data_IF_665204907672
#
_entry.id   IF_665204907672
#
_cell.length_a   1.000
_cell.length_b   1.000
_cell.length_c   1.000
_cell.angle_alpha   90.00
_cell.angle_beta   90.00
_cell.angle_gamma   90.00
#
_symmetry.space_group_name_H-M   'P 1'
#
loop_
_entity.id
_entity.type
_entity.pdbx_description
1 polymer ?
#
# COMPACT_ATOMS: atom_id res chain seq x y z
N UNK A 1 36.23 -65.00 -48.73
CA UNK A 1 35.49 -64.12 -49.81
C UNK A 1 34.72 -63.16 -48.94
N UNK A 2 34.81 -62.02 -49.05
CA UNK A 2 33.37 -60.78 -48.74
C UNK A 2 32.20 -61.20 -49.06
N UNK A 3 31.38 -61.00 -48.15
CA UNK A 3 30.56 -59.67 -48.60
C UNK A 3 30.13 -58.86 -47.12
N UNK A 4 30.36 -57.43 -47.05
CA UNK A 4 29.86 -56.66 -46.46
C UNK A 4 28.37 -56.34 -46.66
N UNK A 5 27.26 -55.99 -45.71
CA UNK A 5 26.82 -54.88 -45.20
C UNK A 5 25.39 -54.95 -44.49
N UNK A 6 25.39 -54.29 -43.14
CA UNK A 6 24.56 -53.27 -42.91
C UNK A 6 24.18 -53.17 -41.86
N UNK A 7 24.36 -52.18 -40.94
CA UNK A 7 24.05 -51.62 -39.99
C UNK A 7 23.47 -51.22 -40.00
N UNK A 8 21.49 -50.92 -39.24
CA UNK A 8 20.85 -50.59 -38.62
C UNK A 8 20.65 -50.20 -36.96
N UNK A 9 20.95 -49.19 -36.69
CA UNK A 9 20.97 -48.96 -35.11
C UNK A 9 19.35 -48.73 -35.05
N UNK A 10 19.55 -49.67 -33.47
CA UNK A 10 17.76 -49.79 -33.07
C UNK A 10 17.67 -49.51 -31.79
N UNK A 11 18.04 -48.44 -31.31
CA UNK A 11 17.41 -48.33 -30.00
C UNK A 11 17.36 -46.78 -30.35
N UNK A 12 16.49 -45.74 -29.55
CA UNK A 12 15.76 -45.46 -28.24
C UNK A 12 14.25 -44.89 -28.65
N UNK A 13 13.63 -46.02 -28.13
CA UNK A 13 11.84 -45.61 -27.59
C UNK A 13 11.34 -46.62 -26.50
N UNK A 14 11.04 -45.62 -25.88
CA UNK A 14 10.39 -45.38 -24.17
C UNK A 14 10.79 -44.56 -23.30
N UNK A 15 11.22 -43.03 -23.65
CA UNK A 15 10.84 -41.97 -22.61
C UNK A 15 9.60 -41.34 -22.82
N UNK A 16 8.31 -41.71 -22.30
CA UNK A 16 7.75 -40.12 -22.24
C UNK A 16 6.08 -40.82 -20.97
N UNK A 17 6.92 -41.05 -19.99
CA UNK A 17 6.09 -40.74 -19.01
C UNK A 17 6.81 -39.86 -17.93
N UNK A 18 6.70 -38.94 -17.73
CA UNK A 18 6.15 -37.55 -17.01
C UNK A 18 5.84 -36.32 -17.93
N UNK A 19 4.32 -36.41 -18.30
CA UNK A 19 3.55 -35.17 -18.51
C UNK A 19 2.32 -35.23 -18.07
N UNK A 20 2.09 -35.33 -16.41
CA UNK A 20 0.99 -34.61 -15.93
C UNK A 20 1.77 -33.82 -14.23
N UNK A 21 2.03 -32.96 -14.38
CA UNK A 21 2.49 -31.88 -13.24
C UNK A 21 2.00 -30.58 -14.00
N UNK A 22 0.87 -30.52 -14.21
CA UNK A 22 0.34 -28.94 -14.07
C UNK A 22 -0.73 -28.56 -13.53
N UNK A 23 -1.12 -27.72 -12.62
CA UNK A 23 -2.59 -26.83 -12.57
C UNK A 23 -2.41 -26.96 -11.09
N UNK A 24 -1.63 -26.10 -10.30
CA UNK A 24 -1.59 -25.84 -8.80
C UNK A 24 -0.83 -24.25 -8.96
N UNK A 25 -0.17 -24.00 -9.95
CA UNK A 25 0.75 -22.90 -10.47
C UNK A 25 0.07 -21.44 -10.27
N UNK A 26 -1.17 -21.55 -10.52
CA UNK A 26 -1.78 -20.60 -10.50
C UNK A 26 -2.51 -19.69 -9.34
N UNK A 27 -2.32 -20.19 -8.44
CA UNK A 27 -2.65 -19.79 -7.04
C UNK A 27 -1.65 -19.34 -5.93
N UNK A 28 -0.58 -19.32 -6.81
CA UNK A 28 0.99 -19.56 -5.82
C UNK A 28 1.81 -18.45 -6.36
N UNK A 29 2.66 -17.64 -6.09
CA UNK A 29 4.17 -17.09 -7.02
C UNK A 29 4.88 -18.04 -6.47
N UNK A 30 5.63 -17.83 -7.59
CA UNK A 30 7.20 -18.65 -7.58
C UNK A 30 8.30 -17.34 -7.62
N UNK A 31 9.04 -17.15 -6.89
CA UNK A 31 9.95 -16.63 -7.06
C UNK A 31 11.34 -16.98 -6.87
N UNK A 32 12.59 -17.06 -8.01
CA UNK A 32 13.28 -17.94 -8.08
C UNK A 32 14.56 -16.17 -7.94
N UNK A 33 15.43 -16.98 -7.86
CA UNK A 33 16.78 -15.82 -8.00
C UNK A 33 18.45 -16.65 -7.31
N UNK A 34 19.30 -15.62 -8.47
CA UNK A 34 20.77 -15.84 -7.81
C UNK A 34 21.45 -14.31 -7.68
N UNK A 35 22.13 -14.17 -6.44
CA UNK A 35 22.77 -13.04 -6.32
C UNK A 35 24.36 -13.52 -6.31
N UNK A 36 25.23 -12.33 -7.35
CA UNK A 36 26.69 -12.79 -7.39
C UNK A 36 26.97 -12.89 -5.90
N UNK A 37 26.69 -11.86 -5.24
CA UNK A 37 27.09 -11.86 -3.52
C UNK A 37 26.06 -11.74 -2.58
N UNK A 38 25.97 -12.90 -1.46
CA UNK A 38 25.09 -12.42 -0.10
C UNK A 38 25.36 -11.55 0.21
N UNK A 39 24.78 -10.54 0.74
CA UNK A 39 24.45 -9.47 1.76
C UNK A 39 24.11 -9.69 3.26
N UNK A 40 23.03 -11.38 3.22
CA UNK A 40 22.67 -11.82 3.98
C UNK A 40 22.15 -13.31 3.88
N UNK A 41 22.36 -13.89 4.85
CA UNK A 41 21.73 -15.40 4.46
C UNK A 41 20.18 -15.59 3.51
N UNK A 42 19.52 -14.82 4.59
CA UNK A 42 17.99 -14.20 4.11
C UNK A 42 17.57 -13.27 3.36
N UNK A 43 16.42 -13.28 2.58
CA UNK A 43 15.96 -11.92 1.83
C UNK A 43 14.28 -12.16 3.14
N UNK A 44 13.42 -10.91 3.13
CA UNK A 44 12.42 -10.47 4.07
C UNK A 44 11.77 -9.83 3.28
N UNK A 45 10.18 -10.11 2.99
CA UNK A 45 9.05 -9.66 2.67
C UNK A 45 8.45 -8.72 3.51
N UNK A 46 8.17 -7.62 3.14
CA UNK A 46 7.62 -6.61 4.02
C UNK A 46 6.89 -6.18 3.68
N UNK A 47 5.28 -5.66 4.21
CA UNK A 47 4.42 -4.72 3.45
C UNK A 47 4.47 -3.70 4.82
N UNK A 48 3.81 -2.32 3.73
CA UNK A 48 3.86 -1.22 4.57
C UNK A 48 2.46 -1.23 5.29
N UNK A 49 2.58 -0.97 6.55
CA UNK A 49 1.50 -0.82 7.44
C UNK A 49 1.02 0.28 7.20
N UNK A 50 0.40 1.57 6.75
CA UNK A 50 -0.09 2.72 6.67
C UNK A 50 -0.41 3.26 8.04
N UNK A 51 -0.92 2.37 9.03
CA UNK A 51 -1.84 2.69 10.15
C UNK A 51 -1.05 3.00 11.01
N UNK A 52 0.47 2.22 11.05
CA UNK A 52 1.46 2.66 11.65
C UNK A 52 2.96 2.76 11.25
N UNK A 53 2.37 3.63 10.40
CA UNK A 53 3.32 3.86 9.19
C UNK A 53 5.06 3.21 9.28
N UNK A 54 4.87 2.10 8.78
CA UNK A 54 6.01 1.59 8.83
C UNK A 54 5.61 0.04 8.25
N UNK A 55 7.32 -0.63 7.79
CA UNK A 55 6.71 -1.88 7.28
C UNK A 55 6.92 -3.42 8.56
N UNK A 56 6.36 -4.05 8.00
CA UNK A 56 6.15 -4.82 8.94
C UNK A 56 6.64 -6.46 8.28
N UNK A 57 7.08 -7.41 9.09
CA UNK A 57 7.68 -8.57 8.45
C UNK A 57 6.23 -9.53 7.95
N UNK A 58 6.39 -9.98 6.84
CA UNK A 58 5.36 -11.50 5.82
C UNK A 58 5.99 -12.34 5.90
N UNK A 59 7.09 -12.35 5.42
CA UNK A 59 7.88 -13.52 4.42
C UNK A 59 9.75 -13.49 5.04
N UNK A 60 10.14 -14.77 5.41
CA UNK A 60 11.33 -14.88 4.95
C UNK A 60 11.84 -16.11 3.62
N UNK A 61 12.99 -15.68 2.68
CA UNK A 61 13.15 -16.45 1.59
C UNK A 61 14.38 -16.88 2.07
N UNK A 62 15.02 -18.32 1.81
CA UNK A 62 16.26 -18.68 2.19
C UNK A 62 17.32 -18.77 1.38
N UNK A 63 18.55 -18.32 0.85
CA UNK A 63 19.67 -18.41 0.58
C UNK A 63 20.15 -19.82 0.69
N UNK A 64 20.33 -20.33 -0.67
CA UNK A 64 21.48 -21.80 -0.32
C UNK A 64 22.95 -21.37 -0.58
N UNK A 65 23.71 -21.63 -0.39
CA UNK A 65 24.70 -21.87 -0.25
C UNK A 65 25.58 -20.96 -1.99
N UNK A 66 25.26 -21.76 -2.50
CA UNK A 66 25.47 -20.97 -3.75
C UNK A 66 25.23 -19.30 -4.24
N UNK A 67 24.12 -19.39 -3.06
CA UNK A 67 23.68 -17.77 -3.51
C UNK A 67 22.33 -17.91 -4.07
N UNK A 68 22.00 -18.41 -4.49
CA UNK A 68 20.57 -19.31 -5.42
C UNK A 68 19.60 -19.28 -4.07
N UNK A 69 17.99 -19.03 -4.70
CA UNK A 69 17.01 -19.18 -3.57
C UNK A 69 15.78 -19.65 -4.78
N UNK A 70 14.85 -20.25 -4.15
CA UNK A 70 13.85 -20.59 -4.96
C UNK A 70 12.99 -20.84 -3.79
N UNK A 71 11.53 -20.08 -3.90
CA UNK A 71 9.95 -20.05 -2.88
C UNK A 71 9.13 -20.20 -3.43
N UNK A 72 8.25 -20.50 -2.93
CA UNK A 72 6.61 -20.41 -3.50
C UNK A 72 5.61 -19.87 -2.19
N UNK A 73 5.07 -18.91 -2.51
CA UNK A 73 4.26 -17.73 -1.89
C UNK A 73 2.88 -17.83 -1.93
N UNK A 74 2.16 -17.82 -1.16
CA UNK A 74 0.90 -17.11 -1.24
C UNK A 74 0.30 -16.46 -0.67
N UNK A 75 0.69 -15.19 -1.04
CA UNK A 75 0.44 -13.88 -0.48
C UNK A 75 -0.71 -13.33 -1.29
N UNK A 76 -1.22 -12.00 -0.76
CA UNK A 76 -2.00 -11.03 -1.20
C UNK A 76 -1.92 -10.56 -2.61
N UNK A 77 -2.54 -10.18 -3.61
CA UNK A 77 -2.03 -9.15 -4.46
C UNK A 77 -1.55 -8.00 -4.13
N UNK A 78 -0.04 -7.44 -4.11
CA UNK A 78 0.51 -5.67 -3.75
C UNK A 78 1.43 -5.71 -3.66
N UNK A 79 1.60 -4.21 -3.28
CA UNK A 79 3.43 -3.84 -3.16
C UNK A 79 3.43 -4.35 -2.06
N UNK A 80 5.19 -4.59 -1.78
CA UNK A 80 5.91 -5.42 -0.55
C UNK A 80 7.23 -4.24 -0.95
N UNK A 81 8.04 -4.85 0.08
CA UNK A 81 9.34 -4.55 0.11
C UNK A 81 10.10 -6.00 0.18
N UNK A 82 11.05 -6.52 -0.98
CA UNK A 82 12.21 -6.91 -0.70
C UNK A 82 13.22 -6.46 -0.13
N UNK A 83 13.79 -6.88 1.27
CA UNK A 83 14.80 -6.52 2.03
C UNK A 83 15.69 -7.66 1.89
N UNK A 84 17.35 -7.34 2.21
CA UNK A 84 18.49 -8.02 2.21
C UNK A 84 19.24 -7.23 3.40
N UNK A 85 19.34 -7.31 4.31
CA UNK A 85 19.98 -6.73 5.48
C UNK A 85 19.67 -5.10 5.43
N UNK A 86 20.21 -4.06 5.21
CA UNK A 86 20.30 -2.65 4.97
C UNK A 86 19.32 -2.24 3.91
N UNK A 87 19.50 -3.39 2.49
CA UNK A 87 19.35 -2.84 1.26
C UNK A 87 17.77 -3.57 0.99
N UNK A 88 17.30 -2.74 0.12
CA UNK A 88 15.98 -3.16 0.03
C UNK A 88 15.18 -2.47 -1.09
N UNK A 89 13.73 -3.26 -1.99
CA UNK A 89 13.70 -3.20 -3.23
C UNK A 89 11.93 -2.87 -3.12
N UNK A 90 11.36 -2.11 -3.71
CA UNK A 90 10.28 -2.52 -4.07
C UNK A 90 9.50 -3.38 -5.15
N UNK A 91 8.76 -4.35 -4.62
CA UNK A 91 8.14 -5.03 -5.51
C UNK A 91 6.52 -5.48 -5.78
N UNK A 92 6.29 -6.03 -6.62
CA UNK A 92 4.50 -6.40 -6.81
C UNK A 92 4.40 -7.62 -6.86
N UNK A 93 3.71 -8.41 -6.12
CA UNK A 93 3.21 -9.93 -6.00
C UNK A 93 2.26 -9.93 -6.29
N UNK A 94 1.55 -11.14 -6.51
CA UNK A 94 -0.07 -11.21 -6.95
C UNK A 94 0.59 -12.88 -7.89
N UNK A 95 -0.74 -13.64 -7.61
CA UNK A 95 -0.77 -14.93 -7.58
C UNK A 95 -0.74 -15.17 -9.54
N UNK A 96 0.28 -16.45 -9.19
CA UNK A 96 0.24 -16.59 -10.96
C UNK A 96 1.90 -15.97 -11.48
N UNK A 97 2.55 -15.12 -10.87
CA UNK A 97 3.82 -14.57 -10.90
C UNK A 97 4.76 -15.60 -10.94
N UNK A 98 5.41 -15.65 -11.26
CA UNK A 98 6.91 -16.60 -11.99
C UNK A 98 8.24 -15.90 -12.35
N UNK A 99 8.56 -14.90 -10.98
CA UNK A 99 9.52 -13.93 -11.15
C UNK A 99 10.98 -14.41 -10.65
N UNK A 100 12.17 -13.97 -11.77
CA UNK A 100 13.22 -14.51 -11.20
C UNK A 100 13.84 -13.22 -11.35
N UNK A 101 14.67 -13.20 -9.90
CA UNK A 101 15.59 -11.88 -9.83
C UNK A 101 17.03 -12.19 -9.86
N UNK A 102 17.75 -11.19 -10.97
CA UNK A 102 19.11 -11.65 -11.09
C UNK A 102 19.73 -10.22 -10.74
N UNK A 103 21.09 -10.29 -9.89
CA UNK A 103 22.06 -8.62 -10.09
C UNK A 103 22.79 -9.46 -9.00
N UNK A 104 23.98 -8.07 -8.71
CA UNK A 104 25.18 -8.66 -8.05
C UNK A 104 24.98 -8.67 -6.62
N UNK A 105 24.05 -7.45 -6.06
CA UNK A 105 22.98 -8.15 -4.37
C UNK A 105 22.01 -7.05 -4.35
N UNK A 106 21.12 -7.17 -3.90
CA UNK A 106 19.87 -6.45 -3.06
C UNK A 106 20.65 -4.88 -2.65
N UNK A 107 20.12 -4.26 -3.65
CA UNK A 107 21.29 -2.37 -3.44
C UNK A 107 21.55 -1.86 -4.67
N UNK A 108 21.68 -2.84 -5.73
CA UNK A 108 23.03 -2.49 -7.18
C UNK A 108 21.83 -2.68 -7.52
N UNK A 109 22.46 -2.68 -9.36
CA UNK A 109 21.34 -2.87 -10.23
C UNK A 109 20.83 -4.35 -10.28
N UNK A 110 19.73 -4.33 -9.74
CA UNK A 110 18.76 -5.94 -10.26
C UNK A 110 17.50 -5.82 -11.39
N UNK A 111 17.76 -7.10 -11.81
CA UNK A 111 16.55 -7.08 -12.65
C UNK A 111 15.55 -8.03 -12.48
N UNK A 112 14.23 -8.26 -13.27
CA UNK A 112 13.60 -9.01 -13.48
C UNK A 112 12.79 -9.71 -14.27
N UNK A 113 12.95 -11.25 -14.48
CA UNK A 113 12.71 -11.78 -15.42
C UNK A 113 11.73 -12.66 -15.50
N UNK A 114 10.98 -13.02 -16.18
CA UNK A 114 9.65 -14.14 -15.93
C UNK A 114 8.32 -13.19 -16.28
N UNK A 115 6.83 -14.23 -15.48
CA UNK A 115 5.67 -13.54 -15.54
C UNK A 115 5.93 -12.42 -14.54
N UNK A 116 4.96 -10.91 -14.75
CA UNK A 116 4.88 -10.03 -13.19
C UNK A 116 6.79 -9.39 -13.24
N UNK A 117 7.53 -10.12 -14.84
CA UNK A 117 8.91 -9.04 -14.81
C UNK A 117 8.78 -7.36 -14.96
N UNK A 118 7.43 -7.24 -16.25
CA UNK A 118 7.37 -5.39 -16.56
C UNK A 118 7.57 -4.88 -15.04
N UNK A 119 6.22 -5.10 -14.61
CA UNK A 119 5.75 -4.30 -13.32
C UNK A 119 6.74 -3.88 -12.43
N UNK A 120 7.79 -5.32 -12.10
CA UNK A 120 8.74 -5.33 -11.28
C UNK A 120 9.97 -4.48 -11.62
N UNK A 121 10.28 -4.55 -13.21
CA UNK A 121 11.43 -3.71 -13.62
C UNK A 121 10.83 -2.17 -13.60
N UNK A 122 9.78 -2.01 -13.61
CA UNK A 122 8.91 -0.68 -13.54
C UNK A 122 9.25 -0.06 -12.26
N UNK A 123 9.17 -0.61 -11.70
CA UNK A 123 9.13 -0.32 -9.97
C UNK A 123 10.68 0.07 -9.75
N UNK A 124 11.49 -0.94 -10.32
CA UNK A 124 13.12 -0.68 -10.18
C UNK A 124 13.19 0.97 -10.51
N UNK A 125 12.55 1.21 -11.83
CA UNK A 125 13.14 3.04 -12.27
C UNK A 125 12.07 3.36 -11.35
N UNK A 126 10.96 3.43 -11.19
CA UNK A 126 10.37 4.22 -10.51
C UNK A 126 10.89 4.22 -9.10
N UNK A 127 11.66 3.77 -8.49
CA UNK A 127 12.25 3.94 -6.64
C UNK A 127 13.63 4.74 -7.50
N UNK A 128 14.07 4.74 -8.46
CA UNK A 128 14.85 5.69 -8.59
C UNK A 128 14.72 7.03 -9.24
N UNK A 129 13.65 6.99 -9.56
CA UNK A 129 12.96 8.58 -9.77
C UNK A 129 12.48 9.10 -8.61
N UNK A 130 11.73 8.63 -7.60
CA UNK A 130 10.92 8.76 -6.51
C UNK A 130 12.33 8.91 -5.76
N UNK A 131 13.48 8.34 -5.70
CA UNK A 131 14.63 9.26 -4.88
C UNK A 131 14.97 9.66 -5.79
N UNK A 132 15.28 10.21 -6.77
CA UNK A 132 15.50 11.39 -7.72
C UNK A 132 14.70 13.19 -7.32
N UNK A 133 13.77 12.79 -7.28
CA UNK A 133 12.54 14.23 -7.06
C UNK A 133 12.53 14.21 -5.43
N UNK A 134 12.61 13.35 -4.29
CA UNK A 134 12.50 13.61 -3.07
C UNK A 134 12.28 14.98 -2.58
N UNK A 135 13.54 15.51 -2.45
CA UNK A 135 13.81 16.50 -1.85
C UNK A 135 13.09 17.83 -2.42
N UNK A 136 12.22 17.71 -3.83
CA UNK A 136 10.64 18.42 -4.25
C UNK A 136 10.27 18.25 -3.76
N UNK A 137 9.55 17.41 -2.89
CA UNK A 137 8.38 16.90 -2.29
C UNK A 137 8.64 16.79 -0.59
N UNK A 138 9.85 17.08 0.06
CA UNK A 138 10.04 17.74 1.26
C UNK A 138 9.17 18.56 1.62
N UNK A 139 8.25 18.67 2.50
CA UNK A 139 7.06 19.70 3.42
C UNK A 139 7.76 20.71 3.77
N UNK A 140 9.56 21.02 4.24
CA UNK A 140 9.26 22.45 4.31
C UNK A 140 10.02 23.48 3.36
N UNK A 141 10.94 22.47 2.38
CA UNK A 141 10.85 23.02 0.74
C UNK A 141 9.57 23.59 0.62
N UNK A 142 8.63 22.86 0.18
CA UNK A 142 6.98 22.70 -0.60
C UNK A 142 6.62 24.21 0.31
N UNK A 143 6.93 24.01 1.77
CA UNK A 143 5.75 25.27 2.88
C UNK A 143 6.60 26.91 2.15
N UNK A 144 7.79 26.84 1.49
CA UNK A 144 8.85 28.21 0.98
C UNK A 144 8.02 28.37 -0.32
N UNK A 145 7.45 27.77 -1.19
CA UNK A 145 6.57 27.96 -2.57
C UNK A 145 5.27 28.74 -2.22
N UNK A 146 5.63 29.28 -3.48
CA UNK A 146 3.86 30.74 -3.76
C UNK A 146 2.90 29.21 -4.11
N UNK A 147 1.68 29.79 -4.86
CA UNK A 147 0.99 28.87 -5.44
C UNK A 147 0.85 28.81 -6.45
N UNK A 148 1.94 29.45 -7.21
CA UNK A 148 1.74 28.97 -8.89
C UNK A 148 3.27 28.73 -8.97
N UNK A 149 4.29 28.44 -8.27
CA UNK A 149 5.64 27.73 -8.09
C UNK A 149 5.25 26.06 -7.70
N UNK A 150 4.11 25.83 -6.60
CA UNK A 150 3.43 24.92 -6.46
C UNK A 150 3.12 23.83 -7.01
N UNK A 151 2.36 24.69 -7.81
CA UNK A 151 1.42 23.93 -8.79
C UNK A 151 2.25 23.79 -9.97
N UNK A 152 2.96 24.41 -10.08
CA UNK A 152 4.25 24.11 -11.62
C UNK A 152 5.29 23.11 -10.82
N UNK A 153 5.62 23.18 -10.12
CA UNK A 153 5.69 21.80 -9.64
C UNK A 153 5.14 20.36 -9.62
N UNK A 154 4.15 20.32 -9.12
CA UNK A 154 3.66 18.94 -9.18
C UNK A 154 3.00 18.83 -10.17
N UNK A 155 3.21 19.68 -11.25
CA UNK A 155 2.38 19.25 -12.49
C UNK A 155 3.43 18.89 -13.08
N UNK A 156 4.82 19.26 -13.54
CA UNK A 156 6.32 18.82 -13.54
C UNK A 156 6.39 17.50 -12.96
N UNK A 157 6.69 17.08 -11.71
CA UNK A 157 6.77 15.99 -11.02
C UNK A 157 5.73 15.19 -11.28
N UNK A 158 4.26 15.58 -11.59
CA UNK A 158 3.03 14.21 -12.27
C UNK A 158 3.40 14.02 -13.83
N UNK A 159 4.07 14.48 -14.44
CA UNK A 159 4.41 14.86 -15.73
C UNK A 159 5.68 13.67 -16.18
N UNK A 160 6.52 13.74 -15.01
CA UNK A 160 7.43 12.78 -15.19
C UNK A 160 7.28 11.12 -14.80
N UNK A 161 6.40 11.57 -13.56
CA UNK A 161 5.86 9.74 -13.57
C UNK A 161 5.28 9.53 -14.20
N UNK A 162 4.27 10.21 -15.13
CA UNK A 162 3.13 9.50 -15.97
C UNK A 162 4.12 9.26 -17.49
N UNK A 163 5.16 9.93 -17.66
CA UNK A 163 5.96 9.29 -18.81
C UNK A 163 6.62 8.18 -18.51
N UNK A 164 7.36 7.95 -16.97
CA UNK A 164 7.74 6.99 -16.57
C UNK A 164 6.78 5.89 -16.99
N UNK A 165 5.35 5.90 -16.52
CA UNK A 165 4.22 4.89 -16.30
C UNK A 165 4.13 4.38 -18.06
N UNK A 166 4.09 5.90 -18.63
CA UNK A 166 3.65 5.82 -20.64
C UNK A 166 4.76 4.76 -21.08
N UNK A 167 5.64 4.54 -20.80
CA UNK A 167 6.90 3.61 -21.21
C UNK A 167 6.48 2.46 -21.19
N UNK A 168 6.01 1.81 -20.00
CA UNK A 168 6.10 0.50 -20.06
C UNK A 168 4.50 0.26 -19.68
N UNK A 169 4.21 0.92 -20.06
CA UNK A 169 1.98 0.26 -19.18
C UNK A 169 1.84 -0.83 -19.98
N UNK A 170 2.29 -0.77 -21.67
CA UNK A 170 1.56 -2.08 -22.68
C UNK A 170 2.27 -3.51 -21.78
N UNK A 171 3.15 -3.62 -21.37
CA UNK A 171 3.58 -4.69 -20.39
C UNK A 171 2.65 -5.13 -19.22
N UNK A 172 1.68 -4.16 -18.31
CA UNK A 172 1.43 -4.43 -17.38
C UNK A 172 0.57 -4.88 -17.63
N UNK A 173 0.02 -5.69 -16.26
CA UNK A 173 -1.30 -6.63 -16.15
C UNK A 173 -2.17 -5.37 -16.03
N UNK A 174 -3.56 -5.61 -16.18
CA UNK A 174 -4.83 -4.85 -15.98
C UNK A 174 -4.25 -3.82 -14.45
N UNK A 175 -4.59 -4.98 -13.01
CA UNK A 175 -4.78 -4.48 -12.26
C UNK A 175 -3.55 -3.31 -11.66
N UNK A 176 -2.32 -4.15 -12.16
CA UNK A 176 -1.27 -3.33 -11.53
C UNK A 176 -1.56 -1.78 -12.90
N UNK A 177 -2.12 -1.96 -14.26
CA UNK A 177 -1.74 -0.63 -14.94
C UNK A 177 -3.04 0.56 -14.13
N UNK A 178 -4.02 -0.40 -14.05
CA UNK A 178 -4.85 0.35 -13.25
C UNK A 178 -4.36 1.60 -11.75
N UNK A 179 -4.14 0.35 -10.75
CA UNK A 179 -3.36 0.72 -9.28
C UNK A 179 -2.59 2.04 -9.80
N UNK A 180 -1.24 1.90 -10.54
CA UNK A 180 -0.45 2.86 -10.78
C UNK A 180 -0.69 4.07 -11.22
N UNK A 181 -1.43 4.11 -12.52
CA UNK A 181 -2.31 5.01 -12.92
C UNK A 181 -2.93 5.88 -11.80
N UNK A 182 -3.93 5.61 -11.36
CA UNK A 182 -4.67 6.23 -9.93
C UNK A 182 -3.75 6.40 -9.19
N UNK A 183 -2.56 5.72 -8.26
CA UNK A 183 -1.51 6.05 -7.34
C UNK A 183 -0.72 7.40 -8.10
N UNK A 184 -0.20 8.11 -8.99
CA UNK A 184 0.22 8.80 -9.78
C UNK A 184 -0.80 9.73 -9.43
N UNK A 185 -2.02 10.14 -10.03
CA UNK A 185 -3.38 10.99 -9.85
C UNK A 185 -3.29 11.52 -8.36
N UNK A 186 -3.43 10.30 -7.71
CA UNK A 186 -3.63 10.35 -5.71
C UNK A 186 -2.78 11.21 -5.06
N UNK A 187 -1.37 10.30 -5.60
CA UNK A 187 -0.06 11.16 -4.88
C UNK A 187 -0.54 13.03 -5.33
N UNK A 188 -0.43 13.54 -6.75
CA UNK A 188 -0.56 14.67 -6.66
C UNK A 188 -1.67 15.48 -6.10
N UNK A 189 -2.74 14.87 -5.75
CA UNK A 189 -4.06 15.08 -4.87
C UNK A 189 -3.64 15.37 -3.81
N UNK A 190 -2.95 14.42 -3.34
CA UNK A 190 -2.75 14.62 -1.84
C UNK A 190 -2.17 15.59 -1.36
N UNK A 191 -0.79 16.15 -2.21
CA UNK A 191 0.06 17.14 -2.24
C UNK A 191 -1.08 18.82 -2.60
N UNK A 192 -2.16 18.82 -3.45
CA UNK A 192 -2.52 19.82 -3.47
C UNK A 192 -3.59 19.83 -2.36
N UNK A 193 -4.11 18.73 -1.98
CA UNK A 193 -5.01 18.98 -0.43
C UNK A 193 -4.22 19.24 0.63
N UNK A 194 -2.81 18.84 0.73
CA UNK A 194 -1.89 18.96 1.75
C UNK A 194 -1.27 20.85 2.05
N UNK A 195 -1.38 21.48 0.82
CA UNK A 195 -0.79 22.74 0.80
C UNK A 195 -1.15 23.69 1.54
N UNK A 196 -2.31 23.56 1.89
CA UNK A 196 -2.99 24.71 3.12
C UNK A 196 -2.12 24.76 4.42
N UNK A 197 -2.43 23.31 4.69
CA UNK A 197 -2.12 22.98 6.37
C UNK A 197 -0.45 23.08 6.40
N UNK A 198 0.33 22.70 4.92
CA UNK A 198 1.99 22.71 4.94
C UNK A 198 2.02 24.24 5.01
N UNK A 199 1.41 25.21 4.66
CA UNK A 199 1.85 26.58 4.61
C UNK A 199 1.82 27.25 6.35
N UNK A 200 0.17 26.70 6.54
CA UNK A 200 0.07 26.98 7.84
C UNK A 200 1.08 26.61 9.17
N UNK A 201 1.07 25.65 9.16
CA UNK A 201 1.72 24.67 10.10
C UNK A 201 3.70 25.04 9.83
N UNK A 202 4.14 25.27 8.35
CA UNK A 202 5.81 25.24 8.55
C UNK A 202 6.62 26.92 8.13
N UNK A 203 5.67 27.68 7.49
CA UNK A 203 5.42 29.01 7.52
C UNK A 203 5.43 29.95 8.51
N UNK A 204 4.92 29.68 9.28
CA UNK A 204 4.45 29.99 10.53
C UNK A 204 3.72 30.96 10.67
N UNK A 205 2.23 31.28 9.67
CA UNK A 205 1.13 31.45 8.72
C UNK A 205 0.14 30.92 9.33
N UNK A 206 -0.57 30.97 10.65
CA UNK A 206 -1.29 30.07 11.41
C UNK A 206 -2.78 30.19 10.29
N UNK A 207 -2.95 31.72 9.71
CA UNK A 207 -3.66 31.98 9.01
C UNK A 207 -4.12 31.78 7.36
N UNK A 208 -3.02 31.51 6.64
CA UNK A 208 -3.02 31.27 5.47
C UNK A 208 -4.11 30.13 4.98
N UNK A 209 -4.38 31.17 3.72
CA UNK A 209 -5.55 30.10 2.95
C UNK A 209 -5.01 30.22 1.46
N UNK A 210 -5.49 28.82 1.08
CA UNK A 210 -4.87 29.40 -0.89
C UNK A 210 -5.84 30.13 -0.78
N UNK A 211 -5.81 30.54 -2.25
CA UNK A 211 -6.68 31.80 -3.31
C UNK A 211 -8.08 30.84 -3.69
N UNK A 212 -9.35 31.66 -3.88
CA UNK A 212 -10.01 31.08 -4.58
C UNK A 212 -9.95 30.44 -5.53
N UNK A 213 -9.04 30.46 -6.31
CA UNK A 213 -8.60 29.80 -7.21
C UNK A 213 -7.26 29.00 -7.59
N UNK A 214 -7.26 27.91 -6.33
CA UNK A 214 -6.28 26.95 -5.90
C UNK A 214 -7.14 26.10 -6.43
N UNK A 215 -6.58 24.89 -7.16
CA UNK A 215 -7.28 23.42 -7.72
C UNK A 215 -8.23 23.05 -6.40
N UNK A 216 -9.25 22.49 -6.84
CA UNK A 216 -9.93 21.40 -5.82
C UNK A 216 -9.17 19.86 -5.70
N UNK A 217 -8.28 19.51 -4.90
CA UNK A 217 -8.16 18.02 -5.11
C UNK A 217 -8.75 17.09 -5.20
N UNK A 218 -10.17 17.47 -4.94
CA UNK A 218 -11.30 16.32 -5.12
C UNK A 218 -11.56 15.68 -6.27
N UNK A 219 -11.11 16.27 -7.59
CA UNK A 219 -12.01 16.68 -8.58
C UNK A 219 -11.82 15.22 -8.89
N UNK A 220 -12.86 14.58 -9.16
CA UNK A 220 -12.93 13.63 -9.93
C UNK A 220 -12.10 12.10 -9.29
N UNK A 221 -11.93 12.00 -7.72
CA UNK A 221 -11.90 10.74 -7.26
C UNK A 221 -12.26 10.00 -7.28
N UNK A 222 -11.65 8.49 -7.62
CA UNK A 222 -12.26 7.20 -7.49
C UNK A 222 -12.47 6.74 -6.07
N UNK A 223 -13.96 7.41 -5.74
CA UNK A 223 -14.29 6.91 -4.34
C UNK A 223 -14.60 5.33 -3.76
N UNK A 224 -14.45 4.31 -5.21
CA UNK A 224 -15.09 3.49 -5.03
C UNK A 224 -14.94 2.19 -5.51
N UNK A 225 -13.53 1.83 -6.04
CA UNK A 225 -12.40 0.98 -6.35
C UNK A 225 -11.81 0.37 -5.65
N UNK A 226 -12.00 -1.25 -4.97
CA UNK A 226 -11.40 -1.67 -4.26
C UNK A 226 -9.89 -1.92 -3.91
N UNK A 227 -9.57 -2.12 -5.19
CA UNK A 227 -7.46 -2.21 -5.95
C UNK A 227 -7.24 -1.26 -5.34
N UNK A 228 -7.34 -0.11 -5.14
CA UNK A 228 -7.04 1.28 -4.86
C UNK A 228 -6.85 1.12 -3.15
N UNK A 229 -7.23 0.48 -2.19
CA UNK A 229 -6.93 0.20 -0.99
C UNK A 229 -5.45 -0.36 -1.08
N UNK A 230 -4.84 -1.25 -1.57
CA UNK A 230 -3.36 -1.48 -1.97
C UNK A 230 -2.44 -0.55 -2.04
N UNK A 231 -2.99 1.18 -2.26
CA UNK A 231 -2.38 2.35 -2.12
C UNK A 231 -2.27 2.68 -0.57
N UNK A 232 -1.02 2.76 -0.13
CA UNK A 232 -0.59 3.70 1.22
C UNK A 232 -1.69 4.62 1.40
N UNK A 233 -1.82 5.64 0.27
CA UNK A 233 -2.40 7.28 0.38
C UNK A 233 -4.03 6.86 0.19
N UNK A 234 -4.70 6.26 -0.59
CA UNK A 234 -5.19 5.54 -0.29
C UNK A 234 -6.48 6.29 0.54
N UNK A 235 -6.50 5.84 1.72
CA UNK A 235 -7.48 5.89 2.70
C UNK A 235 -7.43 7.05 3.26
N UNK A 236 -6.03 7.64 3.42
CA UNK A 236 -6.01 9.33 3.45
C UNK A 236 -6.27 10.16 3.09
N UNK A 237 -6.27 9.99 1.67
CA UNK A 237 -6.60 11.09 0.66
C UNK A 237 -8.50 10.78 0.92
N UNK A 238 -9.02 9.75 0.67
CA UNK A 238 -10.48 9.84 1.21
C UNK A 238 -10.96 9.88 2.47
N UNK A 239 -10.21 10.03 3.65
CA UNK A 239 -10.78 10.57 5.18
C UNK A 239 -10.66 12.21 4.62
N UNK A 240 -9.49 12.30 4.20
CA UNK A 240 -9.80 14.17 4.24
C UNK A 240 -10.36 14.57 2.97
N UNK A 241 -10.95 13.81 1.87
CA UNK A 241 -12.37 14.15 0.70
C UNK A 241 -13.18 14.44 2.07
N UNK A 242 -13.70 12.74 2.55
CA UNK A 242 -14.76 13.29 3.81
C UNK A 242 -14.79 14.57 4.73
N UNK A 243 -13.90 14.68 5.17
CA UNK A 243 -13.99 16.00 6.53
C UNK A 243 -14.02 16.78 5.64
N UNK A 244 -13.47 17.49 4.38
CA UNK A 244 -13.89 19.05 3.35
C UNK A 244 -15.08 19.08 3.12
N UNK A 245 -15.99 18.02 3.58
CA UNK A 245 -17.40 17.72 2.46
C UNK A 245 -18.18 18.25 4.13
N UNK A 246 -17.66 18.26 5.10
CA UNK A 246 -18.08 18.70 6.79
C UNK A 246 -17.99 20.12 7.10
N UNK A 247 -17.51 21.02 6.55
CA UNK A 247 -17.20 22.39 6.52
C UNK A 247 -17.18 22.45 8.30
N UNK A 248 -18.44 23.45 8.57
CA UNK A 248 -18.76 23.75 10.04
C UNK A 248 -18.90 22.70 10.92
N UNK A 249 -19.69 21.71 10.42
CA UNK A 249 -19.66 20.33 11.39
C UNK A 249 -18.79 19.80 11.77
N UNK A 250 -17.74 19.77 11.39
CA UNK A 250 -15.97 19.36 12.28
C UNK A 250 -16.14 20.13 13.77
N UNK A 251 -16.91 21.20 14.05
CA UNK A 251 -16.55 21.80 15.33
C UNK A 251 -18.06 20.93 16.19
N UNK A 252 -18.51 20.16 15.74
CA UNK A 252 -19.70 19.83 16.52
C UNK A 252 -19.70 18.75 17.23
N UNK A 253 -20.02 18.43 18.56
CA UNK A 253 -20.04 17.35 19.37
C UNK A 253 -20.73 15.95 19.01
N UNK A 254 -21.20 16.16 17.45
CA UNK A 254 -21.90 14.73 16.97
C UNK A 254 -20.79 14.68 15.57
N UNK A 255 -19.59 15.24 15.58
CA UNK A 255 -18.60 15.76 14.45
C UNK A 255 -18.16 13.86 14.09
N UNK A 256 -17.93 12.86 14.89
CA UNK A 256 -17.87 11.43 14.32
C UNK A 256 -19.04 10.77 13.71
N UNK A 257 -20.04 10.64 14.09
CA UNK A 257 -21.52 10.62 13.72
C UNK A 257 -22.07 11.05 12.73
N UNK A 258 -21.61 12.41 11.97
CA UNK A 258 -22.00 13.14 10.96
C UNK A 258 -20.94 12.51 9.52
N UNK A 259 -19.13 12.21 10.11
CA UNK A 259 -18.70 11.84 9.62
C UNK A 259 -18.93 10.22 8.69
N UNK A 260 -19.41 9.95 9.83
CA UNK A 260 -19.63 8.04 9.44
C UNK A 260 -21.09 8.33 8.33
N UNK A 261 -21.65 9.30 8.93
CA UNK A 261 -22.88 9.01 7.69
C UNK A 261 -22.40 10.08 6.96
N UNK A 262 -21.50 10.43 6.33
CA UNK A 262 -20.83 11.52 4.92
C UNK A 262 -19.92 10.41 4.69
N UNK A 263 -19.71 9.29 5.18
CA UNK A 263 -18.44 8.44 4.64
C UNK A 263 -19.81 7.53 4.16
N UNK A 264 -20.84 7.14 4.43
CA UNK A 264 -21.79 5.97 4.04
C UNK A 264 -22.69 7.01 2.75
N UNK A 265 -22.93 8.09 2.77
CA UNK A 265 -23.45 8.77 1.65
C UNK A 265 -22.68 8.64 0.56
N UNK A 266 -21.49 9.04 0.66
CA UNK A 266 -19.83 8.92 -0.31
C UNK A 266 -19.85 8.07 -0.89
N UNK A 267 -19.12 6.84 -0.14
CA UNK A 267 -18.84 5.59 -0.46
C UNK A 267 -19.46 4.42 -0.27
N UNK A 268 -19.88 3.99 -1.26
CA UNK A 268 -20.86 2.55 -1.97
C UNK A 268 -20.02 1.58 -1.85
N UNK A 269 -18.68 1.74 -2.44
CA UNK A 269 -18.44 0.27 -1.93
C UNK A 269 -17.96 -0.31 -0.74
N UNK A 270 -18.72 -1.85 -0.10
CA UNK A 270 -18.48 -2.02 1.00
C UNK A 270 -17.46 -2.66 1.86
N UNK A 271 -16.39 -2.88 0.87
CA UNK A 271 -15.12 -2.92 1.74
C UNK A 271 -14.06 -1.76 2.11
N UNK A 272 -14.38 -0.30 1.33
CA UNK A 272 -13.85 0.58 1.54
C UNK A 272 -14.62 0.92 2.59
N UNK A 273 -15.74 1.20 2.64
CA UNK A 273 -16.67 1.59 3.71
C UNK A 273 -16.02 0.73 5.15
N UNK A 274 -15.80 -0.46 4.92
CA UNK A 274 -15.64 -1.31 6.50
C UNK A 274 -14.55 -0.98 6.75
N UNK A 275 -12.97 -0.45 6.14
CA UNK A 275 -11.81 -0.61 6.09
C UNK A 275 -11.73 0.99 6.90
N UNK A 276 -12.82 2.15 5.97
CA UNK A 276 -12.18 3.66 6.78
C UNK A 276 -13.88 3.36 7.77
N UNK A 277 -14.70 2.39 8.12
CA UNK A 277 -15.26 2.75 9.35
C UNK A 277 -14.48 2.21 10.37
N UNK A 278 -13.88 1.18 10.39
CA UNK A 278 -12.92 0.43 11.05
C UNK A 278 -11.67 1.64 11.66
N UNK A 279 -11.29 2.07 10.83
CA UNK A 279 -9.92 2.93 11.22
C UNK A 279 -10.69 3.88 12.20
N UNK A 280 -11.63 4.69 11.95
CA UNK A 280 -12.24 5.56 12.39
C UNK A 280 -13.23 5.24 13.94
N UNK A 281 -13.31 3.92 14.19
CA UNK A 281 -13.77 3.19 15.10
C UNK A 281 -12.68 2.99 15.98
N UNK A 282 -11.26 2.56 15.97
CA UNK A 282 -10.32 2.16 16.64
C UNK A 282 -9.99 3.33 16.93
N UNK A 283 -9.73 4.68 15.95
CA UNK A 283 -8.93 5.69 16.90
C UNK A 283 -9.31 7.08 16.95
N UNK A 284 -10.48 6.81 16.83
CA UNK A 284 -11.41 8.16 17.47
C UNK A 284 -12.36 7.35 18.39
N UNK A 285 -13.04 6.55 18.35
CA UNK A 285 -13.98 6.11 19.35
C UNK A 285 -13.99 6.56 20.73
N UNK A 286 -12.87 6.46 21.57
CA UNK A 286 -12.75 7.22 22.87
C UNK A 286 -12.24 8.76 23.23
N UNK A 287 -12.67 9.52 22.01
CA UNK A 287 -13.27 10.96 22.07
C UNK A 287 -14.21 11.35 21.74
N UNK A 288 -15.24 10.35 21.32
CA UNK A 288 -16.78 10.87 21.56
C UNK A 288 -17.55 10.86 22.68
N UNK A 289 -18.22 11.90 23.02
CA UNK A 289 -19.31 12.17 23.84
C UNK A 289 -20.56 11.53 23.46
N UNK A 290 -21.26 11.31 22.93
CA UNK A 290 -22.13 10.36 22.51
C UNK A 290 -21.97 8.84 21.90
N UNK A 291 -21.55 8.12 23.14
CA UNK A 291 -20.90 6.54 22.42
C UNK A 291 -21.56 5.99 21.23
N UNK A 292 -23.26 5.79 21.89
CA UNK A 292 -23.97 4.54 21.70
C UNK A 292 -24.45 4.71 20.15
N UNK A 293 -25.13 5.85 19.94
CA UNK A 293 -25.46 6.30 18.45
C UNK A 293 -24.10 6.47 17.07
N UNK A 294 -22.87 6.52 17.78
CA UNK A 294 -21.57 6.46 16.99
C UNK A 294 -21.42 4.59 16.71
N UNK A 295 -21.45 3.98 17.78
CA UNK A 295 -20.85 3.03 17.85
C UNK A 295 -21.85 1.73 16.86
N UNK A 296 -23.35 2.29 17.30
CA UNK A 296 -24.50 1.50 16.11
C UNK A 296 -24.07 2.00 14.68
N UNK A 297 -23.89 3.25 14.51
CA UNK A 297 -23.55 3.26 13.10
C UNK A 297 -22.02 2.81 12.73
N UNK A 298 -20.86 2.80 13.20
CA UNK A 298 -20.11 1.98 12.98
C UNK A 298 -20.44 0.37 12.60
N UNK A 299 -21.04 -0.09 13.97
CA UNK A 299 -21.64 -1.40 13.53
C UNK A 299 -22.61 -1.81 12.40
N UNK A 300 -23.26 -1.00 11.68
CA UNK A 300 -23.87 -1.18 10.83
C UNK A 300 -23.03 -0.81 9.35
N UNK A 301 -21.96 -0.57 9.24
CA UNK A 301 -20.84 -0.19 8.14
C UNK A 301 -19.97 -1.13 7.80
N UNK A 302 -19.96 -2.32 8.93
CA UNK A 302 -18.50 -3.38 9.15
C UNK A 302 -19.37 -4.73 9.26
N UNK A 303 -18.90 -5.61 8.62
CA UNK A 303 -19.42 -6.68 8.40
C UNK A 303 -17.91 -8.12 8.45
N UNK A 304 -17.14 -7.88 8.90
CA UNK A 304 -15.83 -8.18 8.81
C UNK A 304 -15.88 -8.75 10.92
N UNK A 305 -15.95 -9.79 11.13
CA UNK A 305 -16.39 -9.91 12.45
C UNK A 305 -14.78 -9.58 13.57
N UNK A 306 -13.67 -9.83 12.69
CA UNK A 306 -12.24 -9.51 13.53
C UNK A 306 -12.46 -7.76 13.70
N UNK A 307 -12.84 -6.80 12.84
CA UNK A 307 -13.32 -5.77 13.11
C UNK A 307 -14.42 -5.20 14.46
N UNK A 308 -16.03 -6.17 14.00
CA UNK A 308 -16.68 -5.88 14.64
C UNK A 308 -16.06 -5.86 16.65
N UNK A 309 -14.93 -7.57 16.60
CA UNK A 309 -14.61 -7.59 17.77
C UNK A 309 -14.20 -6.53 18.22
N UNK A 310 -12.64 -5.97 17.31
CA UNK A 310 -12.35 -5.06 18.15
C UNK A 310 -12.54 -3.68 18.78
N UNK A 311 -14.25 -3.42 17.56
CA UNK A 311 -14.46 -2.09 18.09
C UNK A 311 -15.70 -2.33 19.57
N UNK A 312 -16.08 -3.56 19.55
CA UNK A 312 -17.11 -3.65 20.47
C UNK A 312 -16.51 -3.66 21.53
N UNK A 313 -14.92 -4.65 21.86
CA UNK A 313 -13.81 -4.14 22.76
C UNK A 313 -13.59 -3.13 23.33
N UNK A 314 -13.07 -2.01 22.18
CA UNK A 314 -12.87 -0.56 21.90
C UNK A 314 -14.18 0.18 23.29
N UNK A 315 -15.82 -0.20 22.51
CA UNK A 315 -16.18 0.31 23.60
C UNK A 315 -16.98 0.57 24.86
N UNK A 316 -16.87 -1.48 25.10
CA UNK A 316 -17.08 -1.68 26.10
C UNK A 316 -15.82 -1.19 27.27
N UNK A 317 -14.64 -1.06 27.02
CA UNK A 317 -13.78 -0.70 27.53
C UNK A 317 -13.79 0.92 27.88
N UNK A 318 -14.44 1.96 27.31
CA UNK A 318 -14.19 3.13 27.00
C UNK A 318 -15.95 3.35 27.79
N UNK A 319 -16.91 2.58 27.91
CA UNK A 319 -18.50 2.31 28.19
C UNK A 319 -18.05 2.25 29.85
N UNK A 320 -17.05 1.60 30.53
CA UNK A 320 -16.62 1.55 31.97
C UNK A 320 -15.96 2.31 32.52
N UNK A 321 -15.54 3.75 31.86
CA UNK A 321 -14.87 4.91 32.53
C UNK A 321 -15.69 6.17 31.99
N UNK A 322 -16.91 6.20 31.92
CA UNK A 322 -17.74 7.23 31.86
C UNK A 322 -18.42 7.75 33.05
N UNK A 323 -18.52 8.93 33.27
CA UNK A 323 -19.26 9.73 34.07
C UNK A 323 -20.41 8.90 34.49
N UNK A 324 -20.08 8.48 36.08
CA UNK A 324 -21.53 8.03 36.71
C UNK A 324 -20.73 6.26 36.84
N UNK A 325 -20.26 5.57 36.24
CA UNK A 325 -19.68 4.39 36.59
C UNK A 325 -18.97 4.47 37.58
N UNK A 326 -19.13 3.24 38.05
CA UNK A 326 -18.16 2.58 39.35
C UNK A 326 -17.39 2.88 38.87
N UNK A 327 -16.02 3.76 39.24
CA UNK A 327 -14.76 3.58 39.43
C UNK A 327 -13.93 2.55 39.46
N UNK A 328 -13.21 1.95 38.37
CA UNK A 328 -12.48 0.41 38.22
C UNK A 328 -11.72 0.42 39.58
N UNK A 329 -11.76 -0.72 40.54
CA UNK A 329 -10.88 -1.42 41.57
C UNK A 329 -9.25 -1.41 41.36
N UNK A 330 -8.41 -0.40 41.74
CA UNK A 330 -6.73 -0.90 42.02
C UNK A 330 -6.62 -1.23 42.56
N UNK A 331 -5.38 -1.83 42.96
CA UNK A 331 -4.49 -2.10 44.08
C UNK A 331 -2.78 -1.71 43.74
N UNK A 332 -2.52 -0.65 44.91
CA UNK A 332 -1.41 -0.01 44.34
C UNK A 332 -0.53 -0.36 45.77
N UNK A 333 0.54 -1.16 45.35
CA UNK A 333 1.62 -1.68 46.15
C UNK A 333 2.69 -0.44 46.16
N UNK A 334 2.74 -0.09 48.07
CA UNK A 334 3.99 1.20 47.95
C UNK A 334 4.95 0.14 48.21
N UNK A 335 5.86 1.11 47.20
CA UNK A 335 7.44 0.94 46.82
C UNK A 335 8.26 1.48 48.71
N UNK A 336 8.18 0.96 49.44
CA UNK A 336 8.91 1.24 50.67
C UNK A 336 10.03 0.40 51.17
#
# INVERSE_FOLDING_TARGET
>A
MNFFKSIKELFPIILSVILFSCNNQDNVEIITGKFINRTSDTLNIMYYDGDKGKYEFVHSIYLKEDNSFTDTLTLDQGYYKLSSGKNSTSIFLQKGFNLNIAGKHLGDTIYYTGKGANENNYLIEKDFLDERIKEKQDFYYVSTLTEDEFLTLYDSLYKVQIELYNKHKNGFNEDFSFIEKEGIKLMKNHYIASFEEIKQYLSGDRNYKVSGSFPNPYTNLNLNDDRLLKLYIYKPVIDRYIHSTLGAERKSDSYILKYLDKLDEKISNPKIKEELAFDIGINRLKQVKNLKPVYSKLTSLISNEEYLNKIENAYNNIKRILPGEASPQFTCIDMN
#
